data_IF_985194462370
#
_entry.id   IF_985194462370
#
_cell.length_a   1.000
_cell.length_b   1.000
_cell.length_c   1.000
_cell.angle_alpha   90.00
_cell.angle_beta   90.00
_cell.angle_gamma   90.00
#
_symmetry.space_group_name_H-M   'P 1'
#
loop_
_entity.id
_entity.type
_entity.pdbx_description
1 polymer ?
#
# COMPACT_ATOMS: atom_id res chain seq x y z
N UNK A 1 72.32 49.19 8.63
CA UNK A 1 70.99 48.91 7.88
C UNK A 1 70.74 47.66 7.55
N UNK A 2 69.23 46.96 8.31
CA UNK A 2 69.25 46.00 9.06
C UNK A 2 68.58 44.53 7.51
N UNK A 3 69.05 44.00 7.44
CA UNK A 3 68.61 42.45 6.43
C UNK A 3 67.72 41.93 6.83
N UNK A 4 67.66 41.74 8.45
CA UNK A 4 66.92 40.68 8.99
C UNK A 4 65.51 41.17 9.05
N UNK A 5 64.96 42.06 9.17
CA UNK A 5 63.24 42.39 9.20
C UNK A 5 63.02 42.49 7.58
N UNK A 6 63.86 42.09 6.69
CA UNK A 6 62.56 42.03 5.42
C UNK A 6 62.16 39.62 5.31
N UNK A 7 62.98 39.19 6.34
CA UNK A 7 62.62 37.94 6.32
C UNK A 7 61.15 37.21 7.47
N UNK A 8 60.94 37.87 7.95
CA UNK A 8 59.91 37.74 9.00
C UNK A 8 58.60 38.31 7.87
N UNK A 9 58.38 38.91 7.09
CA UNK A 9 56.81 39.62 6.74
C UNK A 9 56.57 38.68 5.76
N UNK A 10 57.49 37.81 5.09
CA UNK A 10 56.64 37.09 3.95
C UNK A 10 56.63 35.72 4.53
N UNK A 11 57.07 35.34 5.67
CA UNK A 11 56.18 33.51 6.67
C UNK A 11 55.35 34.30 7.16
N UNK A 12 54.54 35.29 7.54
CA UNK A 12 53.49 35.53 8.10
C UNK A 12 52.58 35.72 7.05
N UNK A 13 52.70 36.09 5.79
CA UNK A 13 51.87 36.07 4.78
C UNK A 13 51.22 34.92 3.94
N UNK A 14 51.45 34.48 4.21
CA UNK A 14 51.92 32.64 3.28
C UNK A 14 51.13 31.65 4.19
N UNK A 15 50.59 31.92 5.58
CA UNK A 15 50.11 31.25 6.75
C UNK A 15 48.07 31.78 6.79
N UNK A 16 48.54 32.80 5.82
CA UNK A 16 46.81 33.55 6.40
C UNK A 16 45.87 32.96 5.01
N UNK A 17 46.57 32.61 3.78
CA UNK A 17 45.67 32.08 2.81
C UNK A 17 45.62 30.96 2.45
N UNK A 18 45.67 30.03 3.25
CA UNK A 18 45.80 28.46 3.50
C UNK A 18 44.52 28.03 4.51
N UNK A 19 44.37 28.87 5.06
CA UNK A 19 42.99 28.95 6.50
C UNK A 19 41.98 29.28 5.70
N UNK A 20 41.67 30.08 4.70
CA UNK A 20 40.54 30.31 3.86
C UNK A 20 39.83 29.13 2.77
N UNK A 21 40.89 28.50 2.58
CA UNK A 21 40.34 27.60 1.89
C UNK A 21 39.63 26.01 2.24
N UNK A 22 39.55 26.03 3.32
CA UNK A 22 38.54 25.10 4.08
C UNK A 22 37.17 25.33 4.23
N UNK A 23 36.56 26.38 4.03
CA UNK A 23 35.47 26.17 4.03
C UNK A 23 34.39 26.46 2.73
N UNK A 24 34.80 24.91 2.18
CA UNK A 24 33.47 25.10 1.01
C UNK A 24 32.23 24.37 1.80
N UNK A 25 31.41 25.43 1.27
CA UNK A 25 30.72 24.30 2.19
C UNK A 25 30.12 23.50 1.33
N UNK A 26 29.86 21.83 2.63
CA UNK A 26 29.65 21.03 2.13
C UNK A 26 28.20 21.10 1.44
N UNK A 27 28.55 20.58 0.02
CA UNK A 27 27.13 21.05 -0.95
C UNK A 27 26.04 19.78 -0.36
N UNK A 28 25.48 19.91 0.41
CA UNK A 28 24.81 18.80 0.92
C UNK A 28 24.35 17.88 -0.34
N UNK A 29 24.47 17.23 0.13
CA UNK A 29 24.41 15.82 -1.47
C UNK A 29 22.56 16.09 -1.59
N UNK A 30 22.68 16.28 -3.10
CA UNK A 30 21.31 16.40 -3.60
C UNK A 30 20.66 15.05 -3.45
N UNK A 31 19.23 15.06 -2.84
CA UNK A 31 18.10 14.23 -2.55
C UNK A 31 17.75 14.00 -3.63
N UNK A 32 17.42 12.87 -4.15
CA UNK A 32 18.34 11.33 -3.94
C UNK A 32 19.45 11.51 -3.99
N UNK A 33 20.87 10.84 -3.68
CA UNK A 33 21.94 10.61 -4.02
C UNK A 33 22.27 9.06 -3.98
N UNK A 34 21.80 8.52 -3.62
CA UNK A 34 21.38 7.23 -3.51
C UNK A 34 20.21 6.38 -4.11
N UNK A 35 20.03 5.00 -3.75
CA UNK A 35 18.73 4.52 -4.15
C UNK A 35 17.80 4.75 -2.85
N UNK A 36 16.47 4.86 -3.11
CA UNK A 36 15.08 4.68 -2.50
C UNK A 36 14.30 3.33 -2.15
N UNK A 37 14.13 3.18 -1.12
CA UNK A 37 13.38 2.11 -0.88
C UNK A 37 11.98 2.48 -0.10
N UNK A 38 11.32 2.06 -1.16
CA UNK A 38 10.00 1.39 -0.55
C UNK A 38 9.57 0.54 -0.41
N UNK A 39 8.98 0.27 1.01
CA UNK A 39 8.79 -0.44 1.91
C UNK A 39 7.60 -1.14 1.36
N UNK A 40 7.06 -2.39 1.40
CA UNK A 40 5.46 -2.86 0.38
C UNK A 40 5.81 -4.06 2.05
N UNK A 41 4.56 -3.65 2.92
CA UNK A 41 4.46 -4.17 3.83
C UNK A 41 3.73 -5.98 3.86
N UNK A 42 3.62 -6.29 2.86
CA UNK A 42 2.89 -7.70 2.42
C UNK A 42 4.13 -8.40 1.21
N UNK A 43 3.67 -9.63 1.20
CA UNK A 43 4.45 -10.30 0.64
C UNK A 43 4.76 -10.29 -1.34
N UNK A 44 5.63 -10.41 -1.54
CA UNK A 44 5.77 -10.27 -3.23
C UNK A 44 5.24 -10.93 -3.99
N UNK A 45 4.70 -10.69 -4.69
CA UNK A 45 4.06 -10.61 -5.99
C UNK A 45 2.42 -10.81 -5.72
N UNK A 46 1.65 -10.04 -4.74
CA UNK A 46 0.64 -9.53 -3.62
C UNK A 46 0.46 -8.72 -4.54
N UNK A 47 -1.02 -8.02 -4.28
CA UNK A 47 -1.57 -7.31 -5.00
C UNK A 47 -0.90 -5.66 -4.96
N UNK A 48 -0.06 -5.24 -3.66
CA UNK A 48 0.18 -3.53 -3.19
C UNK A 48 1.85 -3.92 -4.06
N UNK A 49 2.39 -5.16 -4.04
CA UNK A 49 3.56 -5.38 -4.08
C UNK A 49 3.69 -5.37 -6.12
N UNK A 50 3.00 -5.70 -6.65
CA UNK A 50 2.68 -4.94 -7.91
C UNK A 50 2.54 -3.83 -8.53
N UNK A 51 1.25 -2.92 -8.01
CA UNK A 51 1.55 -1.42 -7.96
C UNK A 51 2.68 -1.48 -7.95
N UNK A 52 3.34 -1.42 -6.51
CA UNK A 52 4.53 -0.56 -6.53
C UNK A 52 5.97 -0.58 -7.26
N UNK A 53 6.15 -2.09 -8.00
CA UNK A 53 6.78 -2.28 -8.66
C UNK A 53 7.28 -1.24 -10.17
N UNK A 54 5.65 -1.85 -10.55
CA UNK A 54 5.56 -0.81 -11.42
C UNK A 54 5.47 1.14 -11.44
N UNK A 55 5.40 1.37 -10.26
CA UNK A 55 5.51 2.91 -9.72
C UNK A 55 6.82 3.10 -9.51
N UNK A 56 7.15 1.98 -9.04
CA UNK A 56 8.90 2.25 -8.62
C UNK A 56 10.19 2.56 -10.01
N UNK A 57 9.27 1.59 -11.07
CA UNK A 57 10.05 2.08 -12.20
C UNK A 57 9.85 3.18 -12.87
N UNK A 58 8.38 3.79 -12.81
CA UNK A 58 8.02 5.34 -12.62
C UNK A 58 9.17 6.26 -12.23
N UNK A 59 8.88 6.28 -11.01
CA UNK A 59 9.14 7.14 -9.81
C UNK A 59 10.82 7.48 -10.53
N UNK A 60 11.29 5.84 -10.68
CA UNK A 60 13.13 5.59 -10.97
C UNK A 60 13.48 7.40 -12.26
N UNK A 61 12.48 7.31 -12.92
CA UNK A 61 13.08 7.81 -14.00
C UNK A 61 12.67 9.48 -13.80
N UNK A 62 11.93 9.85 -12.75
CA UNK A 62 11.73 11.14 -11.86
C UNK A 62 12.75 11.92 -11.06
N UNK A 63 13.20 10.60 -10.33
CA UNK A 63 13.86 10.94 -9.15
C UNK A 63 15.52 10.50 -9.57
N UNK A 64 15.59 10.05 -10.79
CA UNK A 64 17.01 10.28 -11.77
C UNK A 64 18.16 9.15 -10.57
N UNK A 65 17.51 8.35 -9.47
CA UNK A 65 17.69 7.21 -8.78
C UNK A 65 16.71 5.85 -8.91
N UNK A 66 17.29 4.57 -8.90
CA UNK A 66 16.60 3.59 -8.70
C UNK A 66 15.95 3.32 -7.30
N UNK A 67 14.15 3.21 -7.53
CA UNK A 67 13.34 3.02 -6.40
C UNK A 67 13.51 1.24 -6.19
N UNK A 68 13.79 0.72 -5.07
CA UNK A 68 14.02 -0.75 -5.10
C UNK A 68 12.93 -1.07 -3.87
N UNK A 69 11.87 -2.31 -4.17
CA UNK A 69 11.04 -2.47 -3.45
C UNK A 69 11.16 -3.00 -2.31
N UNK A 70 11.03 -3.26 -1.01
CA UNK A 70 11.61 -4.09 0.15
C UNK A 70 9.90 -4.71 0.38
N UNK A 71 9.77 -6.07 0.67
CA UNK A 71 8.77 -6.61 0.96
C UNK A 71 9.11 -6.83 2.47
N UNK A 72 8.32 -6.25 3.46
CA UNK A 72 8.49 -6.46 5.05
C UNK A 72 6.88 -7.11 5.40
N UNK A 73 6.48 -8.37 5.63
CA UNK A 73 5.80 -9.07 5.76
C UNK A 73 5.37 -9.47 7.26
N UNK A 74 4.03 -9.32 7.89
CA UNK A 74 3.21 -9.65 9.12
C UNK A 74 2.13 -8.81 9.82
N UNK A 75 1.47 -9.28 10.24
CA UNK A 75 0.71 -8.95 11.13
C UNK A 75 -0.36 -7.52 10.32
N UNK A 76 -0.94 -7.92 9.03
CA UNK A 76 -1.67 -7.21 8.46
C UNK A 76 -1.26 -5.95 7.83
N UNK A 77 0.19 -5.78 8.13
CA UNK A 77 1.09 -4.90 7.50
C UNK A 77 1.50 -4.15 8.14
N UNK A 78 1.27 -3.94 9.21
CA UNK A 78 1.84 -3.73 10.91
C UNK A 78 3.60 -3.83 11.23
N UNK A 79 4.07 -4.81 10.81
CA UNK A 79 5.14 -4.91 11.54
C UNK A 79 6.25 -3.72 10.13
N UNK A 80 5.85 -4.13 8.59
CA UNK A 80 6.76 -3.12 7.88
C UNK A 80 6.12 -1.34 7.84
N UNK A 81 5.04 -1.15 8.35
CA UNK A 81 4.97 0.23 8.97
C UNK A 81 5.43 0.68 9.96
N UNK A 82 6.22 -0.46 11.01
CA UNK A 82 6.54 -0.16 12.34
C UNK A 82 7.86 0.24 11.82
N UNK A 83 8.29 -0.75 10.98
CA UNK A 83 9.95 -0.67 9.93
C UNK A 83 10.15 0.96 9.72
N UNK A 84 9.43 1.63 9.06
CA UNK A 84 9.34 2.75 8.32
C UNK A 84 9.19 3.83 9.50
N UNK A 85 8.16 3.67 10.00
CA UNK A 85 8.06 4.90 11.22
C UNK A 85 9.00 4.72 12.57
N UNK A 86 10.03 4.45 12.65
CA UNK A 86 11.06 4.06 12.89
C UNK A 86 12.67 4.81 12.15
N UNK A 87 12.31 4.88 10.95
CA UNK A 87 13.61 5.09 10.29
C UNK A 87 13.71 6.26 10.16
N UNK A 88 15.02 6.71 9.94
CA UNK A 88 15.44 8.10 9.49
C UNK A 88 14.44 9.05 8.94
N UNK A 89 13.85 9.87 9.38
CA UNK A 89 13.11 10.79 8.22
C UNK A 89 13.88 11.39 6.71
N UNK A 90 15.04 10.71 6.05
CA UNK A 90 15.46 11.35 5.26
C UNK A 90 15.58 11.16 3.84
N UNK A 91 14.26 10.56 3.55
CA UNK A 91 13.72 10.43 2.55
C UNK A 91 14.11 9.04 1.27
N UNK A 92 14.94 8.24 2.26
CA UNK A 92 15.30 7.02 1.64
C UNK A 92 14.49 5.35 1.81
N UNK A 93 13.54 5.70 2.78
CA UNK A 93 12.84 4.35 3.22
C UNK A 93 11.57 5.52 3.28
N UNK A 94 10.52 5.08 2.14
CA UNK A 94 9.11 4.96 2.66
C UNK A 94 8.34 3.94 2.28
N UNK A 95 7.04 4.45 2.97
CA UNK A 95 6.32 2.78 3.01
C UNK A 95 4.83 3.27 1.36
N UNK A 96 4.83 2.43 0.79
CA UNK A 96 3.62 2.16 0.10
C UNK A 96 2.85 1.29 0.87
N UNK A 97 1.19 2.14 1.87
CA UNK A 97 0.17 0.80 2.36
C UNK A 97 -1.14 1.11 1.57
N UNK A 98 -1.64 -0.29 1.80
CA UNK A 98 -3.03 0.22 1.50
C UNK A 98 -4.01 0.60 2.94
N UNK A 99 -5.05 0.65 2.48
CA UNK A 99 -6.60 1.28 3.22
C UNK A 99 -6.35 0.57 4.81
N UNK A 100 -5.09 -0.57 4.97
CA UNK A 100 -4.85 -0.79 6.65
C UNK A 100 -4.85 0.07 6.99
N UNK A 101 -4.04 1.38 6.71
CA UNK A 101 -3.29 1.98 7.77
C UNK A 101 -4.47 2.84 8.72
N UNK A 102 -5.70 2.82 7.41
CA UNK A 102 -7.00 3.00 8.40
C UNK A 102 -7.78 2.56 9.68
N UNK A 103 -7.14 0.97 9.25
CA UNK A 103 -8.57 0.12 10.05
C UNK A 103 -6.93 -0.50 11.31
N UNK A 104 -6.22 -0.89 11.06
CA UNK A 104 -5.25 -0.92 12.35
C UNK A 104 -5.57 -0.16 13.77
N UNK A 105 -5.45 0.62 13.99
CA UNK A 105 -5.59 1.40 14.85
C UNK A 105 -7.20 0.88 15.68
N UNK A 106 -7.94 0.22 15.08
CA UNK A 106 -9.10 -0.35 15.61
C UNK A 106 -9.05 -2.19 15.64
N UNK A 107 -8.20 -2.65 15.13
CA UNK A 107 -7.55 -3.69 15.33
C UNK A 107 -6.82 -4.56 16.14
N UNK A 108 -5.67 -3.51 16.57
CA UNK A 108 -5.15 -3.90 17.28
C UNK A 108 -4.46 -3.19 18.16
N UNK A 109 -4.77 -3.45 19.48
CA UNK A 109 -4.47 -3.09 20.92
C UNK A 109 -3.19 -2.20 21.20
N UNK A 110 -2.12 -2.66 20.12
CA UNK A 110 -0.68 -1.87 20.16
C UNK A 110 -0.24 -2.01 19.26
N UNK A 111 0.02 -1.10 18.36
CA UNK A 111 0.64 -0.63 17.25
C UNK A 111 1.79 -1.08 17.33
N UNK A 112 2.60 -0.03 17.82
CA UNK A 112 4.01 0.59 18.62
C UNK A 112 3.81 1.60 17.36
N UNK A 113 3.13 2.38 16.82
CA UNK A 113 3.43 3.95 16.18
C UNK A 113 1.61 4.08 16.28
N UNK A 114 1.46 5.46 15.84
CA UNK A 114 0.54 6.26 15.87
C UNK A 114 0.09 6.27 13.86
N UNK A 115 -1.05 5.81 13.43
CA UNK A 115 -0.79 5.49 12.29
C UNK A 115 -1.22 7.33 11.64
N UNK A 116 -1.62 8.97 12.53
CA UNK A 116 -2.04 9.93 11.94
C UNK A 116 -0.77 10.95 12.43
N UNK A 117 0.31 10.44 13.54
CA UNK A 117 1.33 11.75 13.27
C UNK A 117 2.58 10.80 13.47
N UNK A 118 2.49 9.78 13.69
CA UNK A 118 4.75 9.00 13.20
C UNK A 118 4.81 8.85 11.62
N UNK A 119 4.22 9.38 10.54
CA UNK A 119 4.18 9.70 9.25
C UNK A 119 4.21 11.27 8.66
N UNK A 120 5.39 11.49 7.93
CA UNK A 120 5.00 12.37 7.10
C UNK A 120 3.65 11.65 5.40
N UNK A 121 2.73 12.33 4.83
CA UNK A 121 2.45 12.47 4.05
C UNK A 121 2.72 12.75 2.53
N UNK A 122 2.72 11.56 1.69
CA UNK A 122 3.39 11.92 0.46
C UNK A 122 2.27 12.46 -0.83
N UNK A 123 1.28 11.18 -0.61
CA UNK A 123 0.09 11.36 -1.37
C UNK A 123 -0.72 10.05 -2.07
N UNK A 124 -1.77 10.19 -2.40
CA UNK A 124 -2.94 8.90 -2.77
C UNK A 124 -2.32 8.52 -3.70
N UNK A 125 -2.51 7.38 -4.48
CA UNK A 125 -1.55 6.50 -5.21
C UNK A 125 -2.72 5.83 -6.32
N UNK A 126 -3.50 4.54 -5.88
CA UNK A 126 -4.10 4.16 -6.70
C UNK A 126 -5.55 3.79 -5.40
N UNK A 127 -6.41 3.84 -6.57
CA UNK A 127 -7.96 2.89 -5.51
C UNK A 127 -8.49 1.89 -6.46
N UNK A 128 -7.91 0.87 -5.93
CA UNK A 128 -8.23 -1.18 -6.47
C UNK A 128 -9.89 -1.62 -6.43
N UNK A 129 -10.22 -2.00 -7.28
CA UNK A 129 -11.64 -3.16 -6.57
C UNK A 129 -11.12 -4.51 -6.36
N UNK A 130 -11.56 -4.70 -5.47
CA UNK A 130 -11.80 -6.22 -5.07
C UNK A 130 -12.68 -6.97 -5.54
N UNK A 131 -12.11 -8.87 -5.35
CA UNK A 131 -13.57 -9.61 -6.04
C UNK A 131 -13.27 -10.75 -4.79
N UNK A 132 -14.92 -11.28 -5.18
CA UNK A 132 -14.62 -12.51 -4.20
C UNK A 132 -14.75 -13.38 -4.82
N UNK A 133 -13.46 -14.84 -4.61
CA UNK A 133 -13.40 -15.58 -5.69
C UNK A 133 -13.05 -16.80 -4.92
N UNK A 134 -13.77 -17.47 -5.73
CA UNK A 134 -13.29 -19.44 -5.38
C UNK A 134 -12.33 -20.50 -5.76
N UNK A 135 -12.03 -20.99 -5.68
CA UNK A 135 -11.15 -22.11 -6.23
C UNK A 135 -12.01 -23.02 -7.62
N UNK A 136 -11.30 -22.93 -8.50
CA UNK A 136 -11.49 -23.43 -10.04
C UNK A 136 -12.35 -24.27 -9.83
N UNK A 137 -12.25 -25.10 -8.94
CA UNK A 137 -13.14 -26.97 -8.93
C UNK A 137 -14.47 -26.85 -7.56
N UNK A 138 -14.74 -25.46 -7.26
CA UNK A 138 -15.80 -25.11 -6.34
C UNK A 138 -17.02 -25.41 -6.88
N UNK A 139 -18.19 -26.04 -6.55
CA UNK A 139 -19.54 -26.42 -7.19
C UNK A 139 -20.44 -25.43 -7.76
N UNK A 140 -20.18 -24.55 -6.51
CA UNK A 140 -21.42 -23.19 -6.97
C UNK A 140 -21.08 -23.00 -8.43
N UNK A 141 -22.14 -22.45 -9.00
CA UNK A 141 -21.83 -21.83 -10.54
C UNK A 141 -22.21 -20.40 -10.51
N UNK A 142 -23.02 -19.71 -9.33
CA UNK A 142 -22.56 -18.66 -9.02
C UNK A 142 -22.95 -17.85 -7.73
N UNK A 143 -22.92 -16.52 -7.45
CA UNK A 143 -22.48 -15.86 -6.35
C UNK A 143 -24.20 -16.53 -5.61
N UNK A 144 -25.04 -16.50 -5.81
CA UNK A 144 -26.44 -17.19 -5.04
C UNK A 144 -26.21 -18.53 -4.59
N UNK A 145 -25.52 -19.34 -5.07
CA UNK A 145 -25.23 -20.73 -5.11
C UNK A 145 -24.09 -20.96 -3.46
N UNK A 146 -23.51 -19.88 -4.18
CA UNK A 146 -22.27 -19.51 -3.28
C UNK A 146 -22.71 -19.44 -1.61
N UNK A 147 -23.50 -18.17 -1.81
CA UNK A 147 -23.78 -17.73 -0.74
C UNK A 147 -24.67 -18.85 0.21
N UNK A 148 -25.80 -19.76 -0.50
CA UNK A 148 -26.50 -20.64 0.23
C UNK A 148 -25.75 -21.42 0.57
N UNK A 149 -24.43 -21.72 0.05
CA UNK A 149 -23.87 -22.84 0.49
C UNK A 149 -23.17 -22.12 2.09
N UNK A 150 -22.32 -21.06 1.92
CA UNK A 150 -22.31 -20.24 3.34
C UNK A 150 -22.76 -20.50 4.30
N UNK A 151 -24.16 -19.67 3.98
CA UNK A 151 -25.30 -19.65 5.10
C UNK A 151 -25.78 -20.84 5.83
N UNK A 152 -25.82 -22.23 4.84
CA UNK A 152 -26.08 -23.81 5.36
C UNK A 152 -24.81 -24.29 5.87
N UNK A 153 -23.65 -23.96 6.01
CA UNK A 153 -22.61 -24.60 6.16
C UNK A 153 -21.70 -23.66 7.02
N UNK A 154 -21.86 -22.36 8.27
CA UNK A 154 -21.40 -21.76 9.10
C UNK A 154 -20.33 -22.35 9.57
N UNK A 155 -18.90 -21.71 9.49
CA UNK A 155 -17.90 -22.53 9.84
C UNK A 155 -17.28 -23.32 9.15
N UNK A 156 -17.78 -23.87 7.95
CA UNK A 156 -16.92 -24.58 7.07
C UNK A 156 -16.33 -24.08 6.24
N UNK A 157 -16.61 -23.34 5.31
CA UNK A 157 -15.96 -22.48 4.39
C UNK A 157 -15.04 -21.58 5.01
N UNK A 158 -13.81 -21.86 3.80
CA UNK A 158 -12.60 -21.46 4.33
C UNK A 158 -12.24 -19.67 3.87
N UNK A 159 -11.74 -18.59 4.15
CA UNK A 159 -11.34 -17.47 3.56
C UNK A 159 -10.03 -17.23 3.97
N UNK A 160 -9.45 -17.20 3.06
CA UNK A 160 -7.40 -16.27 2.85
C UNK A 160 -7.79 -15.33 3.25
N UNK A 161 -6.84 -14.87 3.89
CA UNK A 161 -6.76 -13.13 3.65
C UNK A 161 -5.45 -12.40 4.34
N UNK A 162 -4.96 -11.25 4.36
CA UNK A 162 -3.30 -11.20 4.27
C UNK A 162 -3.15 -10.57 5.56
N UNK A 163 -3.80 -11.65 6.81
CA UNK A 163 -3.34 -11.05 8.39
C UNK A 163 -4.89 -10.05 8.47
N UNK A 164 -4.52 -10.09 9.83
CA UNK A 164 -5.42 -9.25 10.49
C UNK A 164 -5.35 -7.78 10.14
N UNK A 165 -6.42 -6.66 9.86
CA UNK A 165 -6.27 -5.70 9.38
C UNK A 165 -5.62 -5.32 7.99
N UNK A 166 -5.25 -6.46 7.29
CA UNK A 166 -5.20 -6.14 5.49
C UNK A 166 -6.93 -5.98 5.10
N UNK A 167 -6.59 -5.42 3.88
CA UNK A 167 -7.99 -5.40 3.22
C UNK A 167 -8.36 -6.05 2.73
N UNK A 168 -7.82 -7.76 2.46
CA UNK A 168 -8.31 -8.85 1.88
C UNK A 168 -9.54 -9.20 3.70
N UNK A 169 -8.45 -9.09 4.72
CA UNK A 169 -9.81 -8.93 5.85
C UNK A 169 -10.55 -8.47 6.04
N UNK A 170 -10.24 -6.86 5.79
CA UNK A 170 -11.76 -6.19 5.69
C UNK A 170 -12.60 -6.65 5.11
N UNK A 171 -12.87 -7.10 4.10
CA UNK A 171 -12.99 -7.36 2.78
C UNK A 171 -14.28 -8.78 3.54
N UNK A 172 -13.23 -9.28 4.27
CA UNK A 172 -13.82 -10.85 4.92
C UNK A 172 -14.87 -10.45 5.52
N UNK A 173 -14.65 -9.48 6.72
CA UNK A 173 -15.53 -9.25 7.77
C UNK A 173 -16.48 -8.64 7.39
N UNK A 174 -16.54 -7.49 6.62
CA UNK A 174 -17.64 -7.31 5.97
C UNK A 174 -18.53 -7.93 5.08
N UNK A 175 -18.13 -9.05 4.48
CA UNK A 175 -18.97 -10.15 3.46
C UNK A 175 -19.75 -11.10 4.86
N UNK A 176 -18.56 -11.55 5.75
CA UNK A 176 -19.43 -12.51 7.08
C UNK A 176 -20.47 -11.23 7.42
N UNK A 177 -20.25 -10.22 7.41
CA UNK A 177 -21.35 -9.38 8.66
C UNK A 177 -22.70 -9.02 7.95
N UNK A 178 -22.44 -8.95 5.99
CA UNK A 178 -23.51 -8.90 5.53
C UNK A 178 -24.63 -10.22 4.77
N UNK A 179 -23.88 -11.02 4.96
CA UNK A 179 -24.25 -12.48 4.95
C UNK A 179 -24.59 -13.16 6.48
N UNK A 180 -24.11 -12.93 6.85
CA UNK A 180 -24.66 -13.38 8.70
C UNK A 180 -24.18 -14.65 8.76
N UNK A 181 -23.29 -14.89 8.39
CA UNK A 181 -22.54 -16.21 8.76
C UNK A 181 -21.12 -15.96 8.70
N UNK A 182 -20.56 -16.99 9.85
CA UNK A 182 -19.43 -16.99 9.82
C UNK A 182 -18.09 -18.43 8.94
N UNK A 183 -17.43 -17.60 8.40
CA UNK A 183 -16.38 -18.27 7.95
C UNK A 183 -15.35 -18.70 8.34
N UNK A 184 -14.13 -19.67 8.42
CA UNK A 184 -12.75 -20.41 8.86
C UNK A 184 -12.05 -19.08 7.88
N UNK A 185 -11.57 -18.42 9.08
CA UNK A 185 -10.59 -17.60 8.83
C UNK A 185 -9.02 -18.00 8.48
N UNK A 186 -8.72 -17.67 7.18
CA UNK A 186 -7.22 -18.33 7.18
C UNK A 186 -6.03 -17.11 6.84
N UNK A 187 -5.02 -16.78 8.25
CA UNK A 187 -4.15 -15.72 7.96
C UNK A 187 -2.88 -16.16 6.83
N UNK A 188 -2.65 -15.66 6.24
CA UNK A 188 -1.36 -15.16 5.25
C UNK A 188 -0.62 -13.85 5.80
N UNK A 189 0.84 -14.26 5.14
CA UNK A 189 1.82 -13.25 5.21
C UNK A 189 1.73 -12.03 3.73
N UNK A 190 0.60 -12.35 2.72
CA UNK A 190 0.58 -11.82 2.52
C UNK A 190 -0.89 -11.83 0.78
N UNK A 191 -1.76 -11.52 0.43
CA UNK A 191 -2.73 -12.34 -0.41
C UNK A 191 -1.74 -13.35 -1.48
N UNK A 192 -0.99 -13.04 -2.24
CA UNK A 192 0.27 -13.62 -2.67
C UNK A 192 -0.06 -15.36 -2.40
N UNK A 193 0.67 -15.86 -1.16
CA UNK A 193 0.56 -17.24 -0.69
C UNK A 193 -1.05 -17.61 -0.75
N UNK A 194 -1.88 -16.82 -0.46
CA UNK A 194 -3.63 -17.21 0.13
C UNK A 194 -3.88 -17.55 -1.71
N UNK A 195 -3.83 -16.73 -2.60
CA UNK A 195 -3.97 -16.90 -3.84
C UNK A 195 -3.44 -18.15 -4.69
N UNK A 196 -1.85 -18.55 -4.21
CA UNK A 196 -1.57 -19.91 -4.75
C UNK A 196 -2.11 -21.14 -3.61
N UNK A 197 -2.80 -20.80 -2.59
CA UNK A 197 -3.76 -22.14 -1.94
C UNK A 197 -4.87 -21.87 -2.45
N UNK A 198 -5.59 -21.13 -2.48
CA UNK A 198 -6.93 -20.77 -3.71
C UNK A 198 -6.78 -21.22 -5.25
N UNK A 199 -5.63 -21.41 -6.21
CA UNK A 199 -5.51 -22.00 -7.25
C UNK A 199 -5.23 -23.62 -6.90
N UNK A 200 -4.48 -24.19 -5.42
CA UNK A 200 -4.58 -25.49 -4.90
C UNK A 200 -5.76 -25.86 -4.44
N UNK A 201 -6.73 -25.40 -3.98
CA UNK A 201 -8.07 -25.84 -3.33
C UNK A 201 -7.88 -25.80 -2.09
N UNK A 202 -6.87 -25.48 -1.34
CA UNK A 202 -6.51 -26.04 0.00
C UNK A 202 -7.61 -24.67 0.97
N UNK A 203 -7.66 -23.46 0.27
CA UNK A 203 -8.70 -22.65 0.39
C UNK A 203 -9.59 -22.59 -0.65
N UNK A 204 -11.18 -22.22 0.28
CA UNK A 204 -12.53 -22.39 -0.58
C UNK A 204 -12.46 -21.05 -1.20
N UNK A 205 -12.61 -19.80 -0.63
CA UNK A 205 -12.45 -18.39 -0.77
C UNK A 205 -11.50 -17.80 -0.77
N UNK A 206 -10.97 -16.50 -1.65
CA UNK A 206 -10.85 -15.09 -0.83
C UNK A 206 -11.77 -13.85 -1.34
N UNK A 207 -11.16 -13.26 -0.76
CA UNK A 207 -11.49 -11.88 -0.96
C UNK A 207 -10.30 -10.60 -1.52
N UNK A 208 -10.17 -10.66 -2.52
CA UNK A 208 -8.94 -10.00 -2.66
C UNK A 208 -8.47 -8.78 -4.22
N UNK A 209 -7.36 -7.99 -4.03
CA UNK A 209 -7.40 -6.98 -5.07
C UNK A 209 -7.73 -7.37 -6.23
N UNK A 210 -7.97 -6.71 -7.60
CA UNK A 210 -8.13 -7.08 -8.99
C UNK A 210 -6.64 -6.92 -9.43
N UNK A 211 -5.87 -6.05 -8.87
CA UNK A 211 -4.18 -6.30 -9.12
C UNK A 211 -3.49 -7.61 -8.79
N UNK A 212 -3.93 -8.27 -8.19
CA UNK A 212 -3.26 -9.58 -7.72
C UNK A 212 -3.98 -10.95 -8.68
N UNK A 213 -5.36 -10.49 -8.94
CA UNK A 213 -6.20 -11.53 -9.15
C UNK A 213 -6.69 -11.86 -10.90
N UNK A 214 -6.51 -10.62 -11.43
CA UNK A 214 -6.69 -10.16 -12.80
C UNK A 214 -6.22 -11.16 -13.95
N UNK A 215 -5.58 -11.91 -14.01
CA UNK A 215 -4.89 -12.68 -14.77
C UNK A 215 -4.75 -13.97 -14.54
N UNK A 216 -5.18 -14.16 -13.03
CA UNK A 216 -5.52 -15.24 -12.67
C UNK A 216 -7.63 -16.04 -13.20
N UNK A 217 -8.12 -14.60 -13.04
CA UNK A 217 -9.39 -14.52 -13.49
C UNK A 217 -9.76 -14.72 -15.16
N UNK A 218 -8.82 -14.12 -15.97
CA UNK A 218 -8.86 -14.41 -17.40
C UNK A 218 -8.18 -15.59 -17.80
N UNK A 219 -6.98 -16.19 -16.92
CA UNK A 219 -6.44 -17.66 -17.24
C UNK A 219 -7.34 -19.05 -16.39
N UNK A 220 -8.54 -18.46 -16.14
CA UNK A 220 -9.74 -19.42 -15.67
C UNK A 220 -8.72 -19.90 -14.73
N UNK A 221 -8.13 -19.89 -14.30
CA UNK A 221 -7.34 -20.31 -12.83
C UNK A 221 -8.37 -20.06 -11.32
N UNK A 222 -9.49 -19.65 -11.22
CA UNK A 222 -10.11 -19.26 -10.22
C UNK A 222 -10.92 -19.11 -10.61
N UNK A 223 -12.27 -19.01 -9.29
CA UNK A 223 -13.95 -18.88 -10.26
C UNK A 223 -14.02 -17.26 -9.85
N UNK A 224 -14.00 -16.30 -10.32
CA UNK A 224 -14.98 -15.05 -9.66
C UNK A 224 -16.59 -15.12 -9.51
N UNK A 225 -16.67 -14.34 -8.78
CA UNK A 225 -18.22 -14.57 -7.78
C UNK A 225 -18.64 -13.25 -8.40
N UNK A 226 -17.64 -12.00 -7.30
CA UNK A 226 -18.41 -10.68 -7.52
C UNK A 226 -17.49 -9.51 -7.37
N UNK A 227 -17.55 -8.52 -7.79
CA UNK A 227 -16.42 -7.78 -7.82
C UNK A 227 -17.31 -6.32 -6.52
N UNK A 228 -16.23 -5.77 -5.78
CA UNK A 228 -17.14 -5.10 -4.24
C UNK A 228 -17.56 -3.74 -4.29
N UNK A 229 -17.24 -3.41 -5.33
CA UNK A 229 -17.29 -1.76 -5.86
C UNK A 229 -18.66 -1.93 -6.29
N UNK A 230 -19.40 -0.41 -6.38
CA UNK A 230 -20.76 -0.50 -6.43
C UNK A 230 -21.07 -0.22 -8.28
N UNK A 231 -20.11 -0.11 -8.19
CA UNK A 231 -19.98 -0.59 -10.02
C UNK A 231 -19.02 -1.28 -10.89
N UNK A 232 -19.60 -2.10 -11.66
CA UNK A 232 -18.43 -3.13 -12.76
C UNK A 232 -17.01 -2.57 -12.96
N UNK A 233 -15.97 -3.14 -13.33
CA UNK A 233 -14.62 -2.71 -13.17
C UNK A 233 -14.70 -3.12 -14.41
N UNK A 234 -13.99 -1.67 -15.22
CA UNK A 234 -14.01 -1.63 -17.03
C UNK A 234 -13.74 -3.18 -17.49
N UNK A 235 -12.04 -3.36 -16.73
CA UNK A 235 -11.85 -4.59 -17.69
C UNK A 235 -12.49 -6.19 -17.09
N UNK A 236 -13.30 -6.01 -16.80
CA UNK A 236 -14.27 -6.79 -16.20
C UNK A 236 -15.82 -6.62 -16.24
N UNK A 237 -16.44 -6.36 -17.74
CA UNK A 237 -17.77 -6.20 -17.92
C UNK A 237 -19.01 -7.02 -16.71
N UNK A 238 -18.49 -8.34 -17.55
CA UNK A 238 -19.49 -9.35 -17.57
C UNK A 238 -19.26 -9.99 -15.48
N UNK A 239 -18.15 -9.33 -14.60
CA UNK A 239 -18.09 -9.73 -13.28
C UNK A 239 -19.16 -8.87 -12.98
N UNK A 240 -20.51 -9.12 -12.50
CA UNK A 240 -21.34 -8.37 -11.76
C UNK A 240 -21.16 -8.29 -10.19
N UNK A 241 -21.51 -6.95 -9.45
CA UNK A 241 -21.02 -6.54 -8.34
C UNK A 241 -21.66 -7.35 -7.25
N UNK A 242 -21.36 -7.82 -5.98
CA UNK A 242 -22.06 -7.57 -5.02
C UNK A 242 -23.30 -6.97 -4.99
N UNK A 243 -23.57 -5.84 -4.96
CA UNK A 243 -24.76 -5.21 -4.64
C UNK A 243 -26.03 -5.39 -5.85
N UNK A 244 -25.23 -5.67 -7.04
CA UNK A 244 -26.27 -6.18 -7.81
C UNK A 244 -26.64 -7.71 -7.69
N UNK A 245 -26.14 -8.33 -6.97
CA UNK A 245 -26.52 -9.35 -6.93
C UNK A 245 -27.04 -9.88 -4.97
N UNK A 246 -27.38 -8.72 -4.54
CA UNK A 246 -28.07 -9.14 -3.45
C UNK A 246 -26.97 -8.32 -2.62
N UNK A 247 -25.87 -8.19 -2.03
CA UNK A 247 -25.74 -7.40 -1.13
C UNK A 247 -25.61 -5.99 -1.10
N UNK A 248 -26.51 -5.33 -1.38
CA UNK A 248 -27.35 -3.97 -0.90
C UNK A 248 -26.22 -2.87 0.24
N UNK A 249 -25.35 -1.97 -0.98
CA UNK A 249 -24.41 -1.39 -0.27
C UNK A 249 -23.56 -1.82 -0.25
N UNK A 250 -23.04 -2.87 -0.66
CA UNK A 250 -21.33 -3.56 -0.64
C UNK A 250 -20.43 -2.64 -1.86
N UNK A 251 -19.51 -1.83 -0.94
CA UNK A 251 -18.76 -0.69 -1.38
C UNK A 251 -17.52 -0.93 -0.51
N UNK A 252 -16.91 -1.65 -1.27
CA UNK A 252 -15.24 -2.02 -0.62
C UNK A 252 -14.19 -1.56 -1.69
N UNK A 253 -13.64 -0.30 -2.19
CA UNK A 253 -12.21 0.14 -2.62
C UNK A 253 -11.13 -0.05 -1.84
N UNK A 254 -10.26 -0.98 -2.36
CA UNK A 254 -8.61 -0.46 -1.42
C UNK A 254 -7.57 0.36 -2.45
N UNK A 255 -8.23 1.84 -1.45
CA UNK A 255 -6.97 2.35 -1.87
C UNK A 255 -5.09 2.21 -0.87
N UNK A 256 -4.67 3.20 -2.01
CA UNK A 256 -3.24 3.18 -1.33
C UNK A 256 -2.61 4.40 -1.13
N UNK A 257 -1.42 4.83 0.05
CA UNK A 257 -1.28 5.67 -0.03
C UNK A 257 0.46 5.36 0.13
N UNK A 258 1.19 6.48 -0.12
CA UNK A 258 2.75 6.59 0.33
C UNK A 258 2.81 7.81 1.55
N UNK A 259 3.78 6.99 2.27
CA UNK A 259 4.05 7.80 3.60
C UNK A 259 5.79 7.41 3.94
N UNK A 260 5.95 8.73 4.69
CA UNK A 260 7.61 8.19 4.99
C UNK A 260 7.52 8.29 6.15
N UNK A 261 8.79 8.52 7.54
CA UNK A 261 8.76 8.59 8.62
C UNK A 261 8.99 10.16 8.58
N UNK A 262 8.13 10.25 10.39
CA UNK A 262 8.14 11.62 10.58
C UNK A 262 8.92 12.59 10.66
N UNK A 263 9.19 14.03 9.95
CA UNK A 263 10.11 15.05 10.13
C UNK A 263 11.21 14.83 8.88
N UNK A 264 10.59 14.59 7.67
CA UNK A 264 11.04 14.83 6.17
C UNK A 264 11.51 16.20 6.25
N UNK A 265 12.72 16.66 5.58
CA UNK A 265 13.08 17.90 5.44
C UNK A 265 12.21 18.69 4.04
N UNK A 266 12.00 19.31 3.94
CA UNK A 266 10.57 19.95 3.47
C UNK A 266 11.44 19.60 1.90
N UNK A 267 12.39 19.96 1.42
CA UNK A 267 13.12 19.69 -0.21
C UNK A 267 13.16 18.07 -0.84
N UNK A 268 13.05 17.35 0.64
CA UNK A 268 12.78 15.51 0.43
C UNK A 268 11.65 15.84 0.27
N UNK A 269 10.70 15.97 1.22
CA UNK A 269 9.06 15.86 0.78
C UNK A 269 9.00 16.25 -0.61
N UNK A 270 9.34 17.46 -0.74
CA UNK A 270 8.69 18.09 -2.59
C UNK A 270 9.40 17.14 -3.70
N UNK A 271 10.49 16.44 -3.30
CA UNK A 271 11.59 15.58 -4.17
C UNK A 271 10.50 14.39 -4.27
N UNK A 272 9.72 13.98 -3.41
CA UNK A 272 9.18 12.41 -3.06
C UNK A 272 7.55 12.77 -3.75
N UNK A 273 6.78 13.82 -3.19
CA UNK A 273 5.61 14.22 -3.86
C UNK A 273 5.83 14.30 -5.54
N UNK A 274 6.62 15.04 -5.77
CA UNK A 274 6.65 15.46 -7.32
C UNK A 274 7.18 13.75 -7.90
N UNK A 275 8.42 12.98 -7.28
CA UNK A 275 8.52 11.67 -8.17
C UNK A 275 7.31 10.88 -8.23
N UNK A 276 6.78 10.94 -7.16
CA UNK A 276 5.01 10.40 -6.93
C UNK A 276 3.96 10.34 -8.35
N UNK A 277 4.05 12.43 -7.90
CA UNK A 277 2.78 12.86 -8.86
C UNK A 277 3.94 12.43 -11.01
N UNK A 278 4.82 12.27 -10.94
CA UNK A 278 5.57 12.16 -12.55
C UNK A 278 5.26 10.99 -12.24
N UNK A 279 5.45 9.75 -11.64
CA UNK A 279 5.15 8.79 -11.74
C UNK A 279 3.61 8.45 -11.70
N UNK A 280 2.24 8.81 -11.59
CA UNK A 280 1.41 8.21 -11.77
C UNK A 280 0.13 9.39 -12.65
N UNK A 281 1.53 10.17 -13.28
CA UNK A 281 1.35 10.51 -15.17
C UNK A 281 2.22 10.21 -15.63
N UNK A 282 2.41 8.96 -15.75
CA UNK A 282 3.15 8.01 -16.42
C UNK A 282 2.20 7.18 -17.09
N UNK A 283 2.14 7.82 -18.68
CA UNK A 283 1.49 6.63 -19.54
C UNK A 283 1.37 5.00 -19.58
N UNK A 284 2.92 4.56 -18.84
CA UNK A 284 2.80 2.94 -19.28
C UNK A 284 2.33 2.60 -17.77
N UNK A 285 2.20 3.26 -16.37
CA UNK A 285 2.16 3.11 -15.37
C UNK A 285 0.06 3.22 -15.75
N UNK A 286 0.02 4.14 -15.69
CA UNK A 286 -1.80 4.46 -15.93
C UNK A 286 -2.56 3.11 -16.86
N UNK A 287 -1.78 2.73 -17.60
CA UNK A 287 -2.18 1.69 -18.63
C UNK A 287 -2.41 0.27 -18.01
N UNK A 288 -1.09 0.26 -17.37
CA UNK A 288 -0.76 -1.28 -16.32
C UNK A 288 -2.02 -1.21 -15.15
N UNK A 289 -2.20 0.00 -14.37
CA UNK A 289 -3.31 -0.12 -13.87
C UNK A 289 -4.34 -0.42 -14.05
N UNK A 290 -4.70 0.38 -15.68
CA UNK A 290 -6.05 0.24 -16.31
C UNK A 290 -6.54 -1.30 -16.24
N UNK A 291 -5.41 -2.17 -17.02
CA UNK A 291 -5.33 -3.38 -17.81
C UNK A 291 -5.44 -4.22 -15.93
N UNK A 292 -4.98 -3.53 -15.13
CA UNK A 292 -4.62 -4.92 -13.54
C UNK A 292 -6.66 -3.98 -13.06
N UNK A 293 -7.38 -3.28 -13.70
CA UNK A 293 -8.91 -2.94 -12.79
C UNK A 293 -8.65 -1.61 -11.95
N UNK A 294 -7.25 -1.67 -11.53
CA UNK A 294 -6.81 -0.54 -10.88
C UNK A 294 -6.95 1.03 -11.19
N UNK A 295 -7.66 2.12 -10.69
CA UNK A 295 -8.11 3.51 -10.82
C UNK A 295 -6.12 4.29 -9.83
N UNK A 296 -5.78 4.54 -11.07
CA UNK A 296 -5.08 6.03 -10.65
C UNK A 296 -5.15 7.04 -10.52
N UNK A 297 -5.01 7.38 -9.11
CA UNK A 297 -5.98 8.85 -8.25
C UNK A 297 -5.54 9.85 -9.05
N UNK A 298 -6.53 10.57 -9.30
CA UNK A 298 -6.34 11.99 -9.84
C UNK A 298 -5.24 12.78 -9.38
N UNK A 299 -4.15 13.70 -10.16
CA UNK A 299 -3.13 14.49 -9.53
C UNK A 299 -3.45 15.60 -8.29
N UNK A 300 -4.71 15.99 -8.21
CA UNK A 300 -5.09 16.75 -7.65
C UNK A 300 -4.88 15.95 -5.43
N UNK A 301 -5.39 14.48 -6.12
CA UNK A 301 -5.15 13.40 -5.06
C UNK A 301 -3.58 12.90 -4.48
N UNK A 302 -3.09 13.26 -5.58
CA UNK A 302 -1.50 12.77 -5.52
C UNK A 302 -0.92 13.76 -4.55
N UNK A 303 -1.13 14.18 -2.94
CA UNK A 303 -1.15 15.27 -2.62
C UNK A 303 -0.73 14.79 -0.92
N UNK A 304 0.45 15.89 -0.18
CA UNK A 304 0.33 14.99 1.23
C UNK A 304 -1.28 15.24 1.86
N UNK A 305 -1.86 16.67 1.74
CA UNK A 305 -2.46 17.06 2.48
C UNK A 305 -4.29 16.15 1.67
N UNK A 306 -4.17 15.35 0.22
CA UNK A 306 -5.48 14.75 0.21
C UNK A 306 -5.32 13.18 0.93
N UNK A 307 -4.02 13.09 0.90
CA UNK A 307 -3.79 11.63 1.77
C UNK A 307 -3.97 11.93 3.37
N UNK A 308 -3.34 12.71 3.80
CA UNK A 308 -4.06 12.67 5.30
C UNK A 308 -5.34 12.95 5.91
N UNK A 309 -6.32 13.63 5.01
CA UNK A 309 -7.32 13.64 4.40
C UNK A 309 -7.95 12.70 4.34
N UNK A 310 -8.03 12.03 3.62
CA UNK A 310 -8.53 9.93 3.46
C UNK A 310 -8.14 9.36 4.87
N UNK A 311 -7.01 9.61 5.30
CA UNK A 311 -6.60 8.52 6.28
C UNK A 311 -7.33 8.77 7.46
N UNK A 312 -7.74 9.72 8.09
CA UNK A 312 -8.27 10.80 8.86
C UNK A 312 -9.66 10.07 8.77
N UNK A 313 -10.33 11.09 7.84
CA UNK A 313 -12.11 10.33 7.45
C UNK A 313 -12.27 8.42 7.64
N UNK A 314 -10.98 8.15 6.56
CA UNK A 314 -11.38 6.35 6.88
C UNK A 314 -11.25 6.35 8.14
N UNK A 315 -10.36 6.63 9.12
CA UNK A 315 -9.95 6.43 10.39
C UNK A 315 -11.13 6.26 11.41
N UNK A 316 -11.61 7.26 10.92
CA UNK A 316 -13.08 7.03 11.65
C UNK A 316 -13.97 6.77 11.61
N UNK A 317 -14.49 6.39 10.38
CA UNK A 317 -15.62 5.86 9.69
C UNK A 317 -15.17 4.38 9.63
N UNK A 318 -13.83 3.86 9.61
CA UNK A 318 -13.61 2.12 10.54
C UNK A 318 -13.53 1.88 11.84
N UNK A 319 -13.41 3.14 13.04
CA UNK A 319 -13.49 2.46 14.14
C UNK A 319 -15.20 2.60 14.75
N UNK A 320 -16.09 3.19 14.17
CA UNK A 320 -17.75 3.50 13.89
C UNK A 320 -18.10 1.58 13.33
N UNK A 321 -17.32 1.32 11.61
CA UNK A 321 -17.91 0.02 11.41
C UNK A 321 -17.82 -0.90 12.40
N UNK A 322 -15.94 -0.93 12.71
CA UNK A 322 -14.83 -2.00 13.43
C UNK A 322 -16.30 -2.43 15.27
N UNK A 323 -16.42 -1.24 15.86
CA UNK A 323 -17.10 -1.16 16.62
C UNK A 323 -18.31 -2.03 16.88
N UNK A 324 -19.19 -1.71 15.62
CA UNK A 324 -20.11 -2.24 15.57
C UNK A 324 -20.51 -3.88 15.32
N UNK A 325 -19.49 -3.60 14.71
CA UNK A 325 -19.49 -5.61 14.09
C UNK A 325 -19.26 -6.39 15.33
N UNK A 326 -19.02 -6.26 16.37
CA UNK A 326 -18.26 -6.66 17.64
C UNK A 326 -17.39 -7.75 17.35
N UNK A 327 -16.33 -7.10 16.07
CA UNK A 327 -14.87 -7.80 16.33
C UNK A 327 -13.86 -6.99 17.56
N UNK A 328 -13.13 -7.76 17.89
CA UNK A 328 -12.77 -7.83 18.98
C UNK A 328 -11.08 -7.25 18.32
N UNK A 329 -10.12 -6.13 18.85
CA UNK A 329 -8.94 -5.82 18.64
C UNK A 329 -8.01 -7.30 18.85
N UNK A 330 -7.11 -7.25 18.33
CA UNK A 330 -5.59 -8.42 18.58
C UNK A 330 -4.79 -7.71 19.18
#
# INVERSE_FOLDING_TARGET
MNVNLLRGALAGALSATLAAAALSPAAAAEFPSRAVSIVVPFSAGGPTDKVVRDLAVSMSKSLGQTVVVENVTGAGGTIGTRKVAMAPPDGYMVLVHTMGMSTAPSLYKNLGFDVLKDFDYIGQVVDVPMVILGFKGLKEKNFSEMLDTIRKNPGKVSIGHAGPGSAAHLCTLLFENQVKSKMVSVPYKGSAPALSDLIGGQIDLVCDQTTSTAGQMQGGMVKPFAITTIQRATPFPDLMTADEQGLKGFDMRTWHGMYAPKGLPPQVKEKLVKGLQDALADPSFKQKMTDLGAQVVAQADATPESLQKKLGEETARWAEVISASGIKPN
#
